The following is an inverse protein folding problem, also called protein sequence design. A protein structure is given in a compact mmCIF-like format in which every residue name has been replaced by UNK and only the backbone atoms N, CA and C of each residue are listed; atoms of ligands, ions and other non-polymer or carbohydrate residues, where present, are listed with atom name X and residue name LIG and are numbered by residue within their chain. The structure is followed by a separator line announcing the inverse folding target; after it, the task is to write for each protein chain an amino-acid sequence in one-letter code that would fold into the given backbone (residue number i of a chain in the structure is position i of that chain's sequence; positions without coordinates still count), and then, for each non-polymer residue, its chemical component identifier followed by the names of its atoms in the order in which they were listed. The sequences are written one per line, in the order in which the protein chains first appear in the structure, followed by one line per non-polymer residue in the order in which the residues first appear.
data_IF_116501273367
#
_entry.id   IF_116501273367
#
_cell.length_a   1.000
_cell.length_b   1.000
_cell.length_c   1.000
_cell.angle_alpha   90.00
_cell.angle_beta   90.00
_cell.angle_gamma   90.00
#
_symmetry.space_group_name_H-M   'P 1'
#
loop_
_entity.id
_entity.type
_entity.pdbx_description
1 polymer ?
#
# COMPACT_ATOMS: atom_id res chain seq x y z
N UNK A 1 2.59 3.22 7.05
CA UNK A 1 2.64 4.44 6.10
C UNK A 1 2.31 3.52 4.76
N UNK A 2 1.70 4.64 3.98
CA UNK A 2 1.20 4.14 2.58
C UNK A 2 1.76 4.64 1.33
N UNK A 3 2.85 4.46 0.68
CA UNK A 3 2.84 5.33 -0.63
C UNK A 3 1.75 4.78 -1.92
N UNK A 4 1.47 5.19 -2.94
CA UNK A 4 0.87 5.48 -4.06
C UNK A 4 2.64 5.26 -5.03
N UNK A 5 2.66 4.41 -5.51
CA UNK A 5 3.77 4.22 -6.29
C UNK A 5 3.32 4.45 -7.90
N UNK A 6 3.85 5.66 -8.58
CA UNK A 6 3.87 5.33 -10.34
C UNK A 6 5.59 5.03 -10.60
N UNK A 7 5.26 4.34 -12.16
CA UNK A 7 6.78 4.23 -12.93
C UNK A 7 7.13 5.27 -13.84
N UNK A 8 6.59 6.94 -13.34
CA UNK A 8 6.65 7.92 -14.08
C UNK A 8 7.96 8.35 -13.64
N UNK A 9 9.02 8.78 -14.94
CA UNK A 9 10.29 9.26 -14.17
C UNK A 9 10.16 10.64 -14.70
N UNK A 10 9.36 11.24 -15.24
CA UNK A 10 9.49 12.69 -15.43
C UNK A 10 8.16 13.08 -14.78
N UNK A 11 8.54 13.81 -14.12
CA UNK A 11 7.48 14.37 -12.73
C UNK A 11 6.51 15.92 -13.29
N UNK A 12 7.33 16.28 -14.32
CA UNK A 12 7.06 17.78 -14.98
C UNK A 12 6.14 17.32 -16.10
N UNK A 13 5.50 16.54 -16.61
CA UNK A 13 4.70 15.89 -17.39
C UNK A 13 3.73 15.12 -17.28
N UNK A 14 2.45 15.27 -17.23
CA UNK A 14 1.66 14.72 -16.89
C UNK A 14 1.26 13.77 -18.04
N UNK A 15 0.40 12.70 -17.16
CA UNK A 15 0.54 11.03 -17.67
C UNK A 15 1.43 10.31 -18.50
N UNK A 16 2.85 10.91 -17.80
CA UNK A 16 3.73 10.02 -18.04
C UNK A 16 3.83 8.96 -16.85
N UNK A 17 4.18 7.87 -16.78
CA UNK A 17 3.78 6.40 -16.10
C UNK A 17 2.65 5.71 -16.55
N UNK A 18 2.72 4.41 -16.45
CA UNK A 18 1.75 3.46 -16.51
C UNK A 18 1.21 2.48 -16.00
N UNK A 19 1.99 2.29 -15.22
CA UNK A 19 1.88 1.23 -13.53
C UNK A 19 1.73 1.74 -12.47
N UNK A 20 0.78 1.13 -11.77
CA UNK A 20 0.49 1.46 -10.00
C UNK A 20 0.24 0.91 -9.60
N UNK A 21 1.75 0.98 -8.04
CA UNK A 21 1.99 -0.20 -6.97
C UNK A 21 1.53 0.71 -5.66
N UNK A 22 1.87 0.38 -4.58
CA UNK A 22 1.91 -0.19 -3.61
C UNK A 22 3.13 -0.02 -2.55
N UNK A 23 4.13 0.86 -1.98
CA UNK A 23 4.78 0.58 -0.96
C UNK A 23 4.39 1.16 0.48
N UNK A 24 4.29 -0.09 1.25
CA UNK A 24 4.22 0.21 2.62
C UNK A 24 4.91 0.03 3.81
N UNK A 25 5.28 0.97 4.30
CA UNK A 25 5.98 1.11 5.41
C UNK A 25 5.83 0.43 6.96
N UNK A 26 6.10 -0.54 7.52
CA UNK A 26 5.26 -1.45 8.36
C UNK A 26 6.42 -0.27 9.56
N UNK A 27 6.19 -0.02 10.76
CA UNK A 27 7.20 0.47 11.42
C UNK A 27 7.44 -0.73 13.41
N UNK A 28 6.39 -1.45 12.89
CA UNK A 28 6.56 -2.20 13.99
C UNK A 28 7.95 -3.95 13.14
N UNK A 29 7.50 -3.55 12.34
CA UNK A 29 8.33 -4.49 11.71
C UNK A 29 9.94 -4.19 11.32
N UNK A 30 10.10 -2.57 11.23
CA UNK A 30 10.69 -1.54 10.53
C UNK A 30 11.02 -2.14 8.99
N UNK A 31 10.30 -2.34 7.93
CA UNK A 31 10.25 -2.59 7.08
C UNK A 31 9.28 -2.21 5.82
N UNK A 32 10.01 -1.58 4.72
CA UNK A 32 8.73 -1.53 3.69
C UNK A 32 8.50 -3.01 2.44
N UNK A 33 6.90 -2.97 2.38
CA UNK A 33 6.62 -4.08 1.18
C UNK A 33 6.59 -3.03 0.57
N UNK A 34 6.98 -3.61 -1.06
CA UNK A 34 6.20 -3.36 -1.96
C UNK A 34 5.31 -4.52 -2.54
N UNK A 35 3.82 -4.14 -2.89
CA UNK A 35 2.95 -4.80 -3.71
C UNK A 35 2.73 -4.37 -4.63
N UNK A 36 3.05 -4.94 -5.64
CA UNK A 36 2.83 -4.83 -7.12
C UNK A 36 1.28 -6.08 -7.83
N UNK A 37 0.50 -5.68 -8.14
CA UNK A 37 -0.11 -6.38 -9.08
C UNK A 37 -0.12 -7.03 -10.30
N UNK A 38 1.09 -6.41 -11.14
CA UNK A 38 1.71 -6.95 -12.35
C UNK A 38 2.91 -7.39 -12.24
N UNK A 39 3.19 -8.41 -11.85
CA UNK A 39 4.77 -9.16 -11.90
C UNK A 39 5.97 -8.44 -11.71
N UNK A 40 5.54 -7.55 -10.83
CA UNK A 40 6.71 -6.24 -10.33
C UNK A 40 7.41 -5.36 -10.89
N UNK A 41 6.76 -5.21 -12.03
CA UNK A 41 7.33 -4.08 -12.77
C UNK A 41 7.58 -3.05 -12.56
N UNK A 42 7.16 -2.30 -11.41
CA UNK A 42 7.24 -1.36 -10.72
C UNK A 42 8.82 -1.52 -9.69
N UNK A 43 8.88 -2.30 -9.52
CA UNK A 43 10.30 -2.75 -8.33
C UNK A 43 11.48 -1.16 -8.33
N UNK A 44 11.59 -1.28 -9.73
CA UNK A 44 12.68 0.20 -9.94
C UNK A 44 12.16 1.02 -9.41
N UNK A 45 11.43 1.74 -9.59
CA UNK A 45 10.45 3.12 -8.65
C UNK A 45 10.09 2.69 -7.29
N UNK A 46 9.65 1.30 -6.84
CA UNK A 46 9.64 1.18 -5.70
C UNK A 46 10.90 1.28 -4.72
N UNK A 47 12.20 0.95 -5.19
CA UNK A 47 13.06 0.91 -4.79
C UNK A 47 14.10 2.27 -4.56
N UNK A 48 13.77 3.40 -5.79
CA UNK A 48 14.26 4.47 -5.72
C UNK A 48 13.59 4.93 -4.41
N UNK A 49 12.34 5.21 -4.58
CA UNK A 49 11.66 6.06 -3.53
C UNK A 49 11.83 5.24 -2.05
N UNK A 50 12.32 3.94 -1.79
CA UNK A 50 12.31 3.39 -0.43
C UNK A 50 14.03 4.40 -0.17
N UNK A 51 14.79 4.14 -1.48
CA UNK A 51 15.96 4.49 -0.60
C UNK A 51 16.30 6.29 -0.56
N UNK A 52 15.51 7.16 -1.04
CA UNK A 52 15.00 8.16 -0.71
C UNK A 52 14.48 8.37 0.50
N UNK A 53 13.54 7.70 1.04
CA UNK A 53 12.48 7.66 2.75
C UNK A 53 13.35 6.94 3.48
N UNK A 54 13.80 5.90 3.56
CA UNK A 54 14.68 4.84 4.70
C UNK A 54 15.25 5.59 5.49
N UNK A 55 15.85 6.82 5.64
CA UNK A 55 16.80 7.13 6.42
C UNK A 55 15.69 8.35 7.11
N UNK A 56 14.37 8.47 7.15
CA UNK A 56 13.09 9.31 7.67
C UNK A 56 12.61 8.77 8.45
N UNK A 57 12.50 7.31 8.24
CA UNK A 57 11.73 6.62 9.58
C UNK A 57 12.23 5.98 10.47
N UNK A 58 11.39 5.89 11.53
CA UNK A 58 12.62 4.86 12.49
C UNK A 58 11.60 3.53 12.87
N UNK A 59 12.41 2.60 13.73
CA UNK A 59 11.45 1.55 14.27
C UNK A 59 10.40 1.93 15.41
N UNK A 60 9.63 1.50 15.42
CA UNK A 60 8.77 1.53 16.92
C UNK A 60 9.53 1.25 18.04
N UNK A 61 10.53 0.20 18.46
CA UNK A 61 11.29 0.20 19.49
C UNK A 61 12.61 -0.14 19.15
N UNK A 62 13.86 0.42 19.87
CA UNK A 62 15.02 0.82 19.51
C UNK A 62 16.06 -0.65 20.17
N UNK A 63 15.27 -1.07 20.84
CA UNK A 63 15.45 -2.56 21.42
C UNK A 63 15.14 -4.02 20.68
N UNK A 64 14.27 -4.16 19.82
CA UNK A 64 13.52 -4.84 19.11
C UNK A 64 14.37 -5.99 18.42
N UNK A 65 14.29 -7.00 18.52
CA UNK A 65 15.18 -7.74 17.22
C UNK A 65 14.45 -8.69 16.74
N UNK A 66 14.53 -9.43 15.46
CA UNK A 66 14.04 -10.76 14.48
C UNK A 66 14.71 -11.81 14.38
N UNK A 67 14.50 -12.92 14.30
CA UNK A 67 15.07 -13.83 14.32
C UNK A 67 15.16 -14.17 12.54
N UNK A 68 16.44 -14.21 11.62
CA UNK A 68 16.26 -14.64 10.46
C UNK A 68 17.71 -15.84 10.33
N UNK A 69 17.31 -17.05 9.42
CA UNK A 69 18.28 -17.81 9.46
C UNK A 69 19.11 -17.96 10.63
N UNK A 70 18.50 -18.38 11.91
CA UNK A 70 19.30 -18.39 13.11
C UNK A 70 20.22 -17.35 13.69
N UNK A 71 20.12 -16.02 12.73
CA UNK A 71 20.95 -15.14 13.32
C UNK A 71 19.65 -14.19 13.88
N UNK A 72 20.35 -13.43 15.34
CA UNK A 72 19.75 -12.64 15.61
C UNK A 72 19.49 -11.27 14.80
N UNK A 73 18.84 -10.28 14.73
CA UNK A 73 18.92 -8.70 13.91
C UNK A 73 18.44 -7.96 14.52
N UNK A 74 19.10 -6.96 15.24
CA UNK A 74 18.56 -5.78 15.71
C UNK A 74 17.90 -4.59 14.53
N UNK A 75 16.74 -3.85 14.89
CA UNK A 75 15.95 -3.01 14.48
C UNK A 75 16.70 -1.57 13.87
N UNK A 76 17.67 -1.32 14.84
CA UNK A 76 19.04 -0.52 14.48
C UNK A 76 19.63 -0.42 13.23
N UNK A 77 19.22 -1.68 12.54
CA UNK A 77 19.93 -1.36 10.75
C UNK A 77 18.69 -0.62 10.52
N UNK A 78 19.35 0.04 8.85
CA UNK A 78 18.54 0.24 8.16
C UNK A 78 16.99 -0.41 7.39
N UNK A 79 15.98 0.29 7.48
CA UNK A 79 14.52 -0.63 7.55
C UNK A 79 14.95 -1.53 5.92
N UNK A 80 14.43 -2.38 5.97
CA UNK A 80 14.34 -3.69 5.17
C UNK A 80 13.28 -3.22 3.90
N UNK A 81 14.07 -3.95 2.50
CA UNK A 81 12.79 -4.00 1.71
C UNK A 81 12.65 -5.18 0.97
N UNK A 82 11.42 -5.37 1.06
CA UNK A 82 10.64 -7.01 0.68
C UNK A 82 10.14 -6.73 -0.52
N UNK A 83 9.89 -7.61 -1.42
CA UNK A 83 8.54 -7.76 -2.21
C UNK A 83 7.22 -8.46 -1.48
N UNK A 84 6.55 -8.01 -1.50
CA UNK A 84 4.91 -8.90 -1.17
C UNK A 84 4.81 -9.84 -2.53
N UNK A 85 3.53 -10.75 -1.62
CA UNK A 85 2.80 -11.72 -2.61
C UNK A 85 1.37 -10.70 -2.37
N UNK A 86 1.13 -10.20 -3.88
CA UNK A 86 0.35 -9.61 -4.11
C UNK A 86 -0.64 -10.16 -5.07
N UNK A 87 -1.99 -10.52 -4.86
CA UNK A 87 -2.73 -10.98 -6.18
C UNK A 87 -2.44 -9.67 -7.65
N UNK A 88 -2.47 -11.11 -8.38
CA UNK A 88 -2.07 -10.76 -10.01
C UNK A 88 -3.41 -10.14 -10.89
N UNK A 89 -3.47 -8.91 -11.46
CA UNK A 89 -4.17 -8.46 -12.44
C UNK A 89 -3.83 -9.25 -13.34
N UNK A 90 -5.11 -9.42 -14.12
CA UNK A 90 -5.58 -10.44 -15.42
C UNK A 90 -5.27 -9.10 -16.29
N UNK A 91 -5.73 -7.97 -16.72
CA UNK A 91 -5.67 -7.41 -17.36
C UNK A 91 -4.67 -5.99 -17.21
N UNK A 92 -4.54 -4.75 -17.85
CA UNK A 92 -3.59 -4.01 -18.05
C UNK A 92 -3.91 -2.22 -17.18
N UNK A 93 -5.20 -2.13 -16.55
CA UNK A 93 -5.44 -1.10 -16.52
C UNK A 93 -6.50 -0.88 -14.89
N UNK A 94 -6.27 -2.07 -13.94
CA UNK A 94 -6.16 -2.32 -12.77
C UNK A 94 -6.05 -1.85 -11.68
N UNK A 95 -4.22 -1.91 -12.17
CA UNK A 95 -3.28 -1.76 -11.30
C UNK A 95 -3.94 -0.56 -10.33
N UNK A 96 -4.17 0.57 -10.56
CA UNK A 96 -4.66 1.63 -9.73
C UNK A 96 -6.02 0.99 -8.89
N UNK A 97 -7.06 0.09 -9.36
CA UNK A 97 -8.29 -0.52 -8.03
C UNK A 97 -7.16 -1.30 -7.14
N UNK A 98 -6.16 -2.02 -7.76
CA UNK A 98 -5.41 -3.00 -6.73
C UNK A 98 -4.61 -2.56 -5.07
N UNK A 99 -3.97 -1.05 -6.29
CA UNK A 99 -3.78 0.06 -5.12
C UNK A 99 -4.48 0.51 -4.10
N UNK A 100 -5.67 0.70 -4.52
CA UNK A 100 -6.97 1.12 -3.71
C UNK A 100 -7.38 0.11 -2.54
N UNK A 101 -7.86 -1.38 -3.23
CA UNK A 101 -8.35 -2.23 -2.25
C UNK A 101 -7.06 -2.89 -1.59
N UNK A 102 -6.15 -3.09 -2.22
CA UNK A 102 -4.71 -2.88 -0.57
C UNK A 102 -4.42 -1.87 0.13
N UNK A 103 -4.46 -0.59 0.14
CA UNK A 103 -4.79 0.53 1.18
C UNK A 103 -5.95 0.38 2.10
N UNK A 104 -7.08 -0.28 1.51
CA UNK A 104 -8.55 -0.66 2.35
C UNK A 104 -7.90 -1.61 3.38
N UNK A 105 -7.81 -2.64 2.52
CA UNK A 105 -7.54 -3.84 3.20
C UNK A 105 -5.88 -3.60 4.72
N UNK A 106 -5.32 -2.42 4.49
CA UNK A 106 -4.20 -2.46 5.10
C UNK A 106 -5.27 -1.40 6.47
N UNK A 107 -5.78 -0.62 6.23
CA UNK A 107 -6.37 0.43 6.69
C UNK A 107 -7.09 -0.39 8.00
N UNK A 108 -8.05 -1.01 7.39
CA UNK A 108 -9.04 -2.13 8.17
C UNK A 108 -8.39 -3.30 9.14
N UNK A 109 -7.05 -3.46 8.83
CA UNK A 109 -6.13 -4.40 9.74
C UNK A 109 -5.49 -3.58 10.61
N UNK A 110 -5.18 -2.26 10.26
CA UNK A 110 -4.82 -1.77 11.39
C UNK A 110 -5.12 -1.18 12.64
N UNK A 111 -6.58 -1.14 11.94
CA UNK A 111 -7.69 -0.51 12.88
C UNK A 111 -8.29 -1.34 13.89
N UNK A 112 -8.23 -2.91 13.16
CA UNK A 112 -8.64 -4.15 14.10
C UNK A 112 -7.36 -4.49 14.96
N UNK A 113 -6.35 -4.33 14.54
CA UNK A 113 -5.48 -4.51 14.80
C UNK A 113 -4.34 -4.30 16.54
N UNK A 114 -5.59 -2.84 16.42
CA UNK A 114 -5.17 -1.85 17.31
C UNK A 114 -5.67 -2.24 19.01
N UNK A 115 -6.70 -2.82 18.17
CA UNK A 115 -7.52 -3.64 18.78
C UNK A 115 -7.27 -4.95 19.65
N UNK A 116 -7.00 -5.82 19.23
CA UNK A 116 -6.44 -7.06 19.71
C UNK A 116 -5.05 -7.86 20.27
N UNK A 117 -3.99 -6.58 19.55
CA UNK A 117 -2.42 -7.04 19.80
C UNK A 117 -1.81 -8.41 19.13
N UNK A 118 -2.64 -9.21 18.56
CA UNK A 118 -1.69 -10.10 18.15
C UNK A 118 -0.61 -9.88 16.77
N UNK A 119 0.52 -10.13 16.49
CA UNK A 119 1.56 -10.08 15.55
C UNK A 119 0.83 -10.76 14.12
N UNK A 120 0.14 -10.48 13.50
CA UNK A 120 -0.55 -11.24 12.26
C UNK A 120 0.87 -10.96 11.27
N UNK A 121 0.74 -11.94 10.52
CA UNK A 121 2.01 -11.66 9.19
C UNK A 121 0.53 -10.89 8.77
N UNK A 122 1.34 -9.79 8.26
CA UNK A 122 -0.19 -8.83 7.09
C UNK A 122 0.51 -9.24 5.92
N UNK A 123 1.55 -9.73 5.33
CA UNK A 123 1.69 -10.10 4.02
C UNK A 123 0.86 -11.52 3.43
N UNK A 124 0.09 -11.69 4.66
CA UNK A 124 -1.08 -13.30 4.47
C UNK A 124 -2.42 -12.48 4.11
N UNK A 125 -2.52 -11.70 5.43
CA UNK A 125 -3.95 -11.35 5.40
C UNK A 125 -3.79 -10.22 3.98
N UNK A 126 -3.18 -9.34 3.36
CA UNK A 126 -3.17 -8.69 2.21
C UNK A 126 -3.63 -9.98 0.99
N UNK A 127 -2.52 -11.23 1.00
CA UNK A 127 -2.66 -11.99 0.01
C UNK A 127 -4.14 -12.76 0.26
N UNK A 128 -5.45 -13.10 1.60
CA UNK A 128 -6.61 -13.47 1.26
C UNK A 128 -7.53 -12.33 1.27
N UNK A 129 -7.24 -10.94 1.76
CA UNK A 129 -8.81 -10.74 1.97
C UNK A 129 -8.51 -9.46 0.78
N UNK A 130 -7.94 -9.37 -0.27
CA UNK A 130 -7.47 -8.77 -1.64
C UNK A 130 -8.28 -9.93 -2.85
N UNK A 131 -9.45 -9.77 -2.55
CA UNK A 131 -9.95 -11.10 -3.93
C UNK A 131 -9.98 -10.16 -5.77
N UNK A 132 -8.98 -11.09 -6.71
CA UNK A 132 -8.54 -10.66 -7.63
C UNK A 132 -10.05 -10.44 -8.27
N UNK A 133 -11.02 -11.19 -8.20
CA UNK A 133 -12.44 -11.04 -9.07
C UNK A 133 -13.07 -9.66 -8.51
N UNK A 134 -13.20 -10.10 -7.43
CA UNK A 134 -14.20 -8.70 -7.08
C UNK A 134 -13.42 -7.29 -7.46
N UNK A 135 -12.07 -7.71 -7.27
CA UNK A 135 -11.04 -5.91 -7.75
C UNK A 135 -11.69 -5.60 -9.13
N UNK A 136 -11.41 -6.77 -10.17
CA UNK A 136 -12.20 -6.65 -11.64
C UNK A 136 -12.95 -6.74 -11.81
N UNK A 137 -14.21 -7.37 -11.33
CA UNK A 137 -15.20 -7.27 -11.66
C UNK A 137 -16.20 -6.21 -11.27
N UNK A 138 -15.77 -5.53 -9.99
CA UNK A 138 -16.92 -4.83 -9.15
C UNK A 138 -16.22 -3.28 -8.94
N UNK A 139 -15.53 -3.39 -8.40
CA UNK A 139 -14.64 -2.16 -7.72
C UNK A 139 -14.95 -0.81 -8.43
N UNK A 140 -14.65 -1.13 -9.90
CA UNK A 140 -14.40 0.06 -10.50
C UNK A 140 -15.63 0.60 -10.64
N UNK A 141 -16.91 0.12 -10.28
CA UNK A 141 -18.44 0.45 -10.06
C UNK A 141 -18.62 0.98 -8.71
N UNK A 142 -18.11 0.20 -7.94
CA UNK A 142 -17.76 0.86 -6.42
C UNK A 142 -17.37 2.30 -5.79
N UNK A 143 -16.25 2.08 -6.76
CA UNK A 143 -15.32 3.73 -6.97
C UNK A 143 -16.59 4.35 -7.51
N UNK A 144 -16.85 4.49 -8.79
CA UNK A 144 -17.96 5.45 -8.95
C UNK A 144 -19.11 5.87 -8.15
N UNK A 145 -19.84 4.91 -7.62
CA UNK A 145 -20.98 5.11 -7.08
C UNK A 145 -20.87 6.11 -6.04
N UNK A 146 -19.55 5.42 -5.08
CA UNK A 146 -18.74 6.56 -4.01
C UNK A 146 -18.69 7.99 -4.69
N UNK A 147 -17.94 8.07 -5.91
CA UNK A 147 -17.72 9.62 -6.43
C UNK A 147 -18.76 10.28 -6.49
N UNK A 148 -19.85 9.50 -7.43
CA UNK A 148 -21.21 10.39 -7.66
C UNK A 148 -21.96 10.30 -6.24
N UNK A 149 -22.33 9.35 -5.28
CA UNK A 149 -23.08 10.02 -4.10
C UNK A 149 -22.30 10.95 -3.54
N UNK A 150 -20.48 11.20 -3.32
CA UNK A 150 -20.17 12.13 -2.41
C UNK A 150 -19.92 13.67 -3.27
N UNK A 151 -20.24 13.23 -4.34
CA UNK A 151 -20.60 14.93 -5.58
C UNK A 151 -22.15 15.47 -5.27
N UNK A 152 -22.88 14.46 -4.89
CA UNK A 152 -24.29 14.79 -5.06
C UNK A 152 -24.04 15.35 -3.54
N UNK A 153 -23.54 14.90 -2.28
CA UNK A 153 -24.09 15.46 -0.99
C UNK A 153 -22.80 16.86 -0.84
N UNK A 154 -22.11 17.33 -1.81
CA UNK A 154 -21.38 18.27 -1.95
C UNK A 154 -22.07 19.53 -2.58
N UNK A 155 -23.33 19.14 -3.57
CA UNK A 155 -23.99 19.97 -4.30
C UNK A 155 -25.12 20.15 -2.93
N UNK A 156 -25.64 19.62 -2.11
CA UNK A 156 -26.48 19.52 -1.15
C UNK A 156 -26.56 20.52 -0.31
N UNK A 157 -25.04 20.99 -0.01
CA UNK A 157 -24.06 21.16 1.72
C UNK A 157 -24.53 22.96 1.28
N UNK A 158 -25.72 23.72 2.93
CA UNK A 158 -25.72 24.45 2.02
C UNK A 158 -24.16 25.03 2.26
N UNK A 159 -24.22 26.56 1.50
CA UNK A 159 -23.59 27.37 1.82
C UNK A 159 -22.90 27.91 2.94
N UNK A 160 -21.50 27.80 3.81
CA UNK A 160 -21.16 28.10 4.94
C UNK A 160 -21.55 29.71 5.10
N UNK A 161 -22.08 29.61 6.44
CA UNK A 161 -22.28 31.34 6.39
C UNK A 161 -21.10 32.02 6.84
N UNK A 162 -20.84 33.27 6.43
CA UNK A 162 -20.16 33.94 6.39
C UNK A 162 -20.17 34.76 7.70
#
# INVERSE_FOLDING_TARGET
ILFAINDSEDFDKPGNGTHWSVLVYDRAKNAFLHQDSFRGINRAAAVKLYRAVKGFVKPARDDASYWIYGKKKCFRDEPRFCEGRTPQQTNLYDCGLYVLAIAEAMCSYWCEWMEEGEDVNWGYVLYHEVDEEEVETTMRDDVLKLILRKKKQLNSSPAPSR
#
